data_IF_903003179557
#
_entry.id   IF_903003179557
#
_cell.length_a   1.000
_cell.length_b   1.000
_cell.length_c   1.000
_cell.angle_alpha   90.00
_cell.angle_beta   90.00
_cell.angle_gamma   90.00
#
_symmetry.space_group_name_H-M   'P 1'
#
loop_
_entity.id
_entity.type
_entity.pdbx_description
1 polymer ?
#
# COMPACT_ATOMS: atom_id res chain seq x y z
N UNK A 1 -8.64 19.81 7.96
CA UNK A 1 -9.49 19.51 6.41
C UNK A 1 -9.07 18.43 5.73
N UNK A 2 -9.83 17.94 5.03
CA UNK A 2 -9.79 16.59 3.99
C UNK A 2 -10.61 16.69 3.07
N UNK A 3 -10.34 15.28 1.83
CA UNK A 3 -11.19 15.84 0.65
C UNK A 3 -11.80 14.12 0.44
N UNK A 4 -12.98 14.32 0.23
CA UNK A 4 -13.82 12.98 -0.74
C UNK A 4 -14.62 13.37 -1.98
N UNK A 5 -13.44 12.48 -3.00
CA UNK A 5 -13.93 12.58 -4.42
C UNK A 5 -14.05 13.79 -4.85
N UNK A 6 -12.81 14.51 -4.68
CA UNK A 6 -12.24 16.13 -5.09
C UNK A 6 -13.26 17.43 -4.50
N UNK A 7 -14.07 16.67 -3.33
CA UNK A 7 -15.05 17.75 -2.80
C UNK A 7 -14.32 18.24 -1.19
N UNK A 8 -14.03 19.34 -1.13
CA UNK A 8 -12.89 19.75 0.38
C UNK A 8 -14.39 19.92 1.35
N UNK A 9 -14.18 19.18 2.32
CA UNK A 9 -14.55 19.27 4.17
C UNK A 9 -13.91 20.38 4.76
N UNK A 10 -14.03 21.30 5.07
CA UNK A 10 -13.38 21.93 6.31
C UNK A 10 -14.38 21.78 6.97
N UNK A 11 -14.59 20.74 7.95
CA UNK A 11 -15.46 20.36 9.49
C UNK A 11 -14.20 20.40 10.48
N UNK A 12 -14.44 21.04 11.71
CA UNK A 12 -13.50 20.79 12.82
C UNK A 12 -13.74 18.95 12.63
N UNK A 13 -12.58 18.57 13.14
CA UNK A 13 -11.93 17.16 12.55
C UNK A 13 -11.40 16.42 14.13
N UNK A 14 -11.48 15.83 14.20
CA UNK A 14 -10.13 14.51 14.94
C UNK A 14 -10.01 13.66 14.08
N UNK A 15 -9.08 13.52 13.63
CA UNK A 15 -7.89 12.52 12.93
C UNK A 15 -7.24 11.16 12.99
N UNK A 16 -7.50 10.58 13.76
CA UNK A 16 -6.38 8.97 14.21
C UNK A 16 -5.97 8.19 12.66
N UNK A 17 -4.67 7.95 13.22
CA UNK A 17 -4.41 7.34 11.81
C UNK A 17 -3.44 5.78 12.05
N UNK A 18 -3.69 4.76 11.83
CA UNK A 18 -3.15 3.63 12.31
C UNK A 18 -2.70 3.38 10.76
N UNK A 19 -1.34 2.76 11.19
CA UNK A 19 -0.39 1.60 9.96
C UNK A 19 -0.55 0.44 10.02
N UNK A 20 -0.51 -0.55 9.02
CA UNK A 20 -0.25 -1.93 9.55
C UNK A 20 0.42 -2.10 8.04
N UNK A 21 1.58 -3.06 8.01
CA UNK A 21 2.36 -3.84 6.97
C UNK A 21 1.41 -5.29 7.06
N UNK A 22 1.15 -5.55 5.68
CA UNK A 22 0.68 -6.86 5.42
C UNK A 22 1.74 -7.28 4.88
N UNK A 23 1.53 -8.79 4.56
CA UNK A 23 2.78 -9.94 4.33
C UNK A 23 1.94 -10.92 3.40
N UNK A 24 2.17 -11.37 2.69
CA UNK A 24 1.39 -12.34 1.85
C UNK A 24 1.41 -13.76 2.59
N UNK A 25 0.66 -14.59 2.09
CA UNK A 25 0.12 -15.58 2.79
C UNK A 25 1.37 -16.98 2.74
N UNK A 26 2.01 -16.22 1.36
CA UNK A 26 3.52 -17.04 1.71
C UNK A 26 4.65 -17.18 2.45
N UNK A 27 4.37 -15.95 3.32
CA UNK A 27 5.58 -15.38 4.36
C UNK A 27 5.78 -16.64 5.38
N UNK A 28 6.97 -16.74 6.28
CA UNK A 28 6.71 -17.81 6.85
C UNK A 28 8.48 -18.23 6.95
N UNK A 29 8.65 -19.39 7.68
CA UNK A 29 9.78 -19.89 8.35
C UNK A 29 10.49 -21.02 7.24
N UNK A 30 11.74 -21.14 6.67
CA UNK A 30 12.15 -21.80 5.66
C UNK A 30 12.66 -23.20 6.57
N UNK A 31 12.63 -24.59 5.79
CA UNK A 31 13.63 -25.52 6.77
C UNK A 31 14.62 -25.25 7.27
N UNK A 32 15.47 -24.23 6.66
CA UNK A 32 16.83 -23.90 7.41
C UNK A 32 16.60 -23.08 8.69
N UNK A 33 15.57 -22.58 9.35
CA UNK A 33 15.14 -21.55 10.20
C UNK A 33 15.16 -20.49 9.79
N UNK A 34 15.54 -19.60 8.31
CA UNK A 34 15.39 -18.57 8.12
C UNK A 34 13.71 -18.11 7.67
N UNK A 35 13.88 -16.53 8.12
CA UNK A 35 12.32 -16.41 7.77
C UNK A 35 11.95 -15.38 6.73
N UNK A 36 11.38 -15.80 6.13
CA UNK A 36 11.30 -15.30 4.23
C UNK A 36 9.86 -14.42 4.74
N UNK A 37 9.79 -12.94 4.42
CA UNK A 37 8.88 -12.25 4.38
C UNK A 37 8.66 -11.33 2.64
N UNK A 38 7.62 -11.43 2.92
CA UNK A 38 7.27 -11.41 1.08
C UNK A 38 5.64 -10.02 1.48
N UNK A 39 6.07 -8.55 1.92
CA UNK A 39 5.63 -7.51 2.11
C UNK A 39 4.75 -7.29 0.93
N UNK A 40 3.07 -7.10 1.41
CA UNK A 40 2.45 -6.65 0.32
C UNK A 40 2.38 -4.95 0.44
N UNK A 41 3.47 -4.73 1.50
CA UNK A 41 3.40 -3.21 1.77
C UNK A 41 2.52 -2.65 3.18
N UNK A 42 2.75 -1.22 3.19
CA UNK A 42 2.01 -0.31 4.35
C UNK A 42 0.43 -0.09 3.96
N UNK A 43 -0.33 -0.90 5.01
CA UNK A 43 -1.61 0.01 4.50
C UNK A 43 -2.34 1.27 5.81
N UNK A 44 -2.54 2.52 5.34
CA UNK A 44 -2.81 3.27 6.58
C UNK A 44 -4.57 3.71 6.29
N UNK A 45 -4.74 3.06 7.91
CA UNK A 45 -6.24 3.28 7.85
C UNK A 45 -6.54 4.77 8.85
N UNK A 46 -7.86 5.30 8.85
CA UNK A 46 -8.23 6.62 9.79
C UNK A 46 -9.62 6.54 10.33
N UNK A 47 -9.26 7.22 11.35
CA UNK A 47 -10.57 7.26 12.40
C UNK A 47 -10.72 8.62 12.32
N UNK A 48 -12.42 8.92 11.49
CA UNK A 48 -12.48 10.25 11.83
C UNK A 48 -13.33 10.74 12.42
N UNK A 49 -13.81 11.71 13.09
CA UNK A 49 -14.30 11.59 14.16
C UNK A 49 -14.70 14.03 13.48
N UNK A 50 -16.19 13.79 13.43
CA UNK A 50 -16.18 15.38 12.91
C UNK A 50 -17.40 16.05 14.05
N UNK A 51 -16.75 17.06 14.16
CA UNK A 51 -18.19 17.98 15.22
C UNK A 51 -19.04 18.82 13.77
N UNK A 52 -20.70 18.55 13.87
CA UNK A 52 -21.59 19.27 12.80
C UNK A 52 -21.19 20.95 13.12
N UNK A 53 -20.88 21.24 12.49
CA UNK A 53 -20.83 23.20 12.36
C UNK A 53 -22.43 23.69 12.04
N UNK A 54 -22.36 24.15 13.24
CA UNK A 54 -23.96 24.99 13.42
C UNK A 54 -24.01 26.05 12.35
N UNK A 55 -23.61 26.57 11.70
CA UNK A 55 -23.44 27.74 10.84
C UNK A 55 -23.77 27.29 9.03
N UNK A 56 -23.33 25.53 9.33
CA UNK A 56 -23.08 24.82 7.52
C UNK A 56 -23.60 23.79 7.83
N UNK A 57 -24.79 23.51 8.26
CA UNK A 57 -25.75 21.93 8.33
C UNK A 57 -25.64 21.19 6.66
N UNK A 58 -25.48 21.98 5.33
CA UNK A 58 -25.73 21.41 4.37
C UNK A 58 -24.57 20.42 3.86
N UNK A 59 -23.18 21.25 3.88
CA UNK A 59 -22.03 20.85 3.60
C UNK A 59 -22.33 19.15 4.95
N UNK A 60 -22.48 18.99 5.88
CA UNK A 60 -22.45 18.10 6.96
C UNK A 60 -23.40 17.20 6.71
N UNK A 61 -24.95 17.25 5.61
CA UNK A 61 -25.81 16.47 5.34
C UNK A 61 -25.13 15.79 3.73
N UNK A 62 -24.62 16.50 2.99
CA UNK A 62 -23.85 16.64 1.70
C UNK A 62 -22.72 15.30 2.05
N UNK A 63 -22.24 15.78 3.01
CA UNK A 63 -20.80 14.65 3.55
C UNK A 63 -21.38 12.96 3.56
N UNK A 64 -22.60 13.33 4.41
CA UNK A 64 -23.27 11.45 4.93
C UNK A 64 -23.86 10.92 3.31
N UNK A 65 -24.36 11.59 3.18
CA UNK A 65 -24.55 11.45 1.68
C UNK A 65 -23.71 11.60 0.93
N UNK A 66 -22.45 11.53 0.81
CA UNK A 66 -21.26 10.89 0.07
C UNK A 66 -20.80 9.81 0.49
N UNK A 67 -20.63 9.84 1.73
CA UNK A 67 -20.00 8.56 3.12
C UNK A 67 -20.82 7.39 2.93
N UNK A 68 -22.17 7.56 2.49
CA UNK A 68 -23.47 6.39 2.11
C UNK A 68 -23.34 5.93 1.04
N UNK A 69 -22.84 6.29 -0.02
CA UNK A 69 -22.95 5.88 -1.49
C UNK A 69 -22.47 4.54 -1.46
N UNK A 70 -23.30 3.71 -2.14
CA UNK A 70 -23.06 2.53 -2.40
C UNK A 70 -21.75 1.94 -3.94
N UNK A 71 -20.60 2.35 -3.47
CA UNK A 71 -19.74 2.86 -4.20
C UNK A 71 -18.53 1.07 -3.81
N UNK A 72 -17.69 0.98 -4.86
CA UNK A 72 -16.68 -0.04 -4.07
C UNK A 72 -15.59 0.93 -3.36
N UNK A 73 -15.76 2.24 -3.28
CA UNK A 73 -14.39 2.84 -2.40
C UNK A 73 -14.44 4.55 -3.60
N UNK A 74 -14.11 5.16 -1.99
CA UNK A 74 -13.99 6.63 -2.20
C UNK A 74 -12.67 6.87 -2.38
N UNK A 75 -12.15 8.04 -2.84
CA UNK A 75 -11.16 8.92 -2.94
C UNK A 75 -10.36 10.04 -2.44
N UNK A 76 -9.98 9.68 -1.21
CA UNK A 76 -9.61 10.26 -0.07
C UNK A 76 -8.00 11.06 -0.06
N UNK A 77 -8.71 13.00 -0.19
CA UNK A 77 -6.87 13.56 0.31
C UNK A 77 -6.94 13.50 1.93
N UNK A 78 -5.80 12.63 2.71
CA UNK A 78 -5.82 13.23 4.03
C UNK A 78 -4.61 13.71 4.83
N UNK A 79 -4.65 14.10 6.01
CA UNK A 79 -3.25 14.71 6.14
C UNK A 79 -2.25 13.43 6.80
N UNK A 80 -1.26 13.66 6.07
CA UNK A 80 0.34 12.71 6.25
C UNK A 80 0.95 13.19 6.89
N UNK A 81 2.06 13.37 8.12
CA UNK A 81 2.51 14.52 8.56
C UNK A 81 2.70 15.77 8.34
N UNK A 82 3.37 16.14 7.56
CA UNK A 82 3.81 17.56 7.56
C UNK A 82 2.91 17.93 5.88
N UNK A 83 2.57 16.84 5.42
CA UNK A 83 1.80 16.79 3.92
C UNK A 83 0.62 16.17 3.94
N UNK A 84 0.35 15.69 2.76
CA UNK A 84 -1.18 14.89 2.56
C UNK A 84 -0.81 13.53 1.74
N UNK A 85 -1.46 12.82 1.56
CA UNK A 85 -1.79 11.24 1.25
C UNK A 85 -3.67 11.18 0.40
N UNK A 86 -3.01 10.70 -0.87
CA UNK A 86 -4.54 10.05 -1.49
C UNK A 86 -4.34 8.61 -1.29
N UNK A 87 -5.42 8.09 -0.89
CA UNK A 87 -6.09 7.05 -0.94
C UNK A 87 -7.47 6.46 -1.20
N UNK A 88 -7.63 5.53 -2.28
CA UNK A 88 -9.01 4.80 -2.17
C UNK A 88 -9.31 3.79 -1.24
N UNK A 89 -10.30 4.20 -0.80
CA UNK A 89 -10.47 3.21 0.41
C UNK A 89 -12.10 3.20 0.42
N UNK A 90 -12.90 2.24 1.29
CA UNK A 90 -14.03 2.15 1.32
C UNK A 90 -14.61 2.40 2.90
N UNK A 91 -15.25 3.25 3.19
CA UNK A 91 -16.06 3.90 4.42
C UNK A 91 -16.41 2.89 5.28
N UNK A 92 -16.21 2.62 6.52
CA UNK A 92 -16.53 1.63 7.60
C UNK A 92 -17.70 2.00 8.64
N UNK A 93 -18.50 1.96 8.81
CA UNK A 93 -19.55 2.11 10.63
C UNK A 93 -19.38 3.54 10.33
N UNK A 94 -20.32 4.61 9.46
CA UNK A 94 -20.59 5.79 9.45
C UNK A 94 -21.61 5.65 10.36
N UNK A 95 -21.20 6.54 11.64
CA UNK A 95 -22.30 6.54 12.66
C UNK A 95 -22.64 8.18 13.51
N UNK A 96 -23.60 8.60 13.17
CA UNK A 96 -24.24 10.05 14.13
C UNK A 96 -24.73 9.95 14.95
N UNK A 97 -25.13 10.96 16.00
CA UNK A 97 -25.89 11.11 17.01
C UNK A 97 -26.87 12.09 16.79
N UNK A 98 -28.27 12.02 16.83
CA UNK A 98 -29.95 12.64 16.76
C UNK A 98 -29.79 13.26 18.27
N UNK A 99 -29.39 14.79 18.09
CA UNK A 99 -29.42 15.45 19.47
C UNK A 99 -30.44 16.31 19.67
N UNK A 100 -31.21 16.76 20.63
CA UNK A 100 -32.19 17.55 20.91
C UNK A 100 -31.97 18.94 21.91
N UNK A 101 -32.08 20.30 21.68
CA UNK A 101 -31.59 20.95 22.35
C UNK A 101 -32.32 21.31 23.57
N UNK A 102 -32.31 22.15 24.36
CA UNK A 102 -33.71 22.12 25.45
C UNK A 102 -34.55 24.00 25.22
N UNK A 103 -34.00 24.47 23.71
CA UNK A 103 -34.58 24.99 22.63
C UNK A 103 -35.50 24.59 22.19
N UNK A 104 -35.87 23.47 21.54
CA UNK A 104 -36.30 22.16 21.05
C UNK A 104 -35.75 21.86 19.68
N UNK A 105 -34.63 22.69 19.08
CA UNK A 105 -33.93 22.26 18.23
C UNK A 105 -33.22 20.99 18.12
N UNK A 106 -33.15 20.62 16.89
CA UNK A 106 -32.90 18.88 16.91
C UNK A 106 -31.87 18.87 15.50
N UNK A 107 -31.09 18.01 15.66
CA UNK A 107 -29.58 18.05 14.90
C UNK A 107 -28.80 16.51 14.74
N UNK A 108 -28.44 16.00 13.69
CA UNK A 108 -27.28 15.34 14.12
C UNK A 108 -25.88 16.01 14.37
N UNK A 109 -24.82 14.71 15.50
CA UNK A 109 -24.06 15.52 15.11
C UNK A 109 -23.06 14.47 15.65
N UNK A 110 -21.47 14.57 16.02
CA UNK A 110 -20.57 13.50 16.09
C UNK A 110 -20.48 12.25 15.40
N UNK A 111 -20.52 12.61 13.85
CA UNK A 111 -20.69 11.31 12.82
C UNK A 111 -18.91 11.03 13.43
N UNK A 112 -18.68 10.12 13.37
CA UNK A 112 -17.74 9.21 13.13
C UNK A 112 -17.58 7.89 12.06
N UNK A 113 -16.60 7.55 11.59
CA UNK A 113 -16.47 7.11 10.44
C UNK A 113 -14.94 6.27 10.25
N UNK A 114 -14.34 4.95 9.94
CA UNK A 114 -13.09 4.78 9.32
C UNK A 114 -13.22 4.53 7.95
N UNK A 115 -12.22 5.18 7.36
CA UNK A 115 -11.50 4.63 6.02
C UNK A 115 -10.51 3.51 6.03
N UNK A 116 -10.74 2.68 5.37
CA UNK A 116 -9.58 1.30 5.13
C UNK A 116 -9.63 1.25 3.99
N UNK A 117 -7.89 1.29 3.68
CA UNK A 117 -7.85 1.69 2.23
C UNK A 117 -7.99 0.06 1.35
N UNK A 118 -8.27 0.41 0.29
CA UNK A 118 -8.51 -1.17 -0.94
C UNK A 118 -6.78 -1.29 -1.40
N UNK A 119 -6.28 -0.77 -1.16
CA UNK A 119 -4.56 -1.23 -1.37
C UNK A 119 -3.78 -0.12 -0.80
N UNK A 120 -2.22 -1.20 -0.89
CA UNK A 120 -0.90 -0.71 -0.02
C UNK A 120 -1.18 1.05 -0.49
N UNK A 121 -1.19 1.68 0.97
CA UNK A 121 -0.57 3.37 0.69
C UNK A 121 0.45 3.75 0.21
N UNK A 122 1.62 2.19 0.88
CA UNK A 122 3.46 2.43 0.61
C UNK A 122 3.21 1.01 0.17
N UNK A 123 3.89 0.74 -1.21
CA UNK A 123 4.28 -0.36 -1.64
C UNK A 123 5.98 -0.15 -1.32
N UNK A 124 6.53 -1.17 -1.18
CA UNK A 124 7.97 -1.79 -0.78
C UNK A 124 8.57 -0.99 -2.50
N UNK A 125 9.04 -0.13 -2.11
CA UNK A 125 9.84 0.68 -3.14
C UNK A 125 11.10 -1.12 -3.81
N UNK A 126 10.73 -1.70 -4.90
CA UNK A 126 11.04 -2.73 -5.41
C UNK A 126 12.75 -2.37 -5.51
N UNK A 127 13.61 -2.59 -4.68
CA UNK A 127 14.90 -2.46 -4.41
C UNK A 127 15.25 -3.43 -5.46
N UNK A 128 15.44 -2.48 -6.50
CA UNK A 128 16.10 -3.70 -7.61
C UNK A 128 17.92 -3.87 -6.83
N UNK A 129 17.59 -3.45 -6.16
CA UNK A 129 19.15 -4.76 -5.44
C UNK A 129 18.36 -6.01 -4.68
N UNK A 130 18.41 -6.80 -6.19
CA UNK A 130 19.09 -8.38 -6.04
C UNK A 130 20.64 -7.88 -6.70
N UNK A 131 21.20 -7.56 -5.99
CA UNK A 131 22.28 -7.09 -5.41
C UNK A 131 22.59 -7.91 -4.18
N UNK A 132 22.84 -8.76 -4.93
CA UNK A 132 23.40 -10.23 -3.92
C UNK A 132 23.53 -11.31 -4.79
N UNK A 133 24.08 -11.35 -6.07
CA UNK A 133 25.18 -12.63 -6.64
C UNK A 133 24.18 -13.69 -7.01
N UNK A 134 22.99 -13.06 -7.60
CA UNK A 134 22.66 -14.35 -9.01
C UNK A 134 22.37 -13.23 -10.08
N UNK A 135 23.86 -13.33 -10.75
CA UNK A 135 23.74 -13.07 -12.23
C UNK A 135 23.22 -14.18 -12.69
N UNK A 136 21.83 -14.07 -13.56
CA UNK A 136 21.28 -14.68 -14.23
C UNK A 136 22.27 -16.04 -14.47
N UNK A 137 22.19 -17.12 -14.69
CA UNK A 137 23.27 -18.08 -15.64
C UNK A 137 22.79 -17.59 -17.01
N UNK A 138 24.07 -17.46 -17.74
CA UNK A 138 23.81 -17.06 -19.07
C UNK A 138 23.07 -17.71 -20.15
N UNK A 139 22.58 -17.47 -20.70
CA UNK A 139 20.85 -18.08 -21.51
C UNK A 139 21.51 -19.40 -21.89
N UNK A 140 21.24 -20.23 -21.52
CA UNK A 140 20.91 -21.65 -21.65
C UNK A 140 21.48 -21.86 -23.66
N UNK A 141 20.77 -21.09 -24.49
CA UNK A 141 21.00 -21.00 -25.41
C UNK A 141 22.10 -21.03 -26.32
N UNK A 142 22.96 -20.31 -25.01
CA UNK A 142 24.18 -19.39 -26.29
C UNK A 142 25.90 -20.18 -25.50
N UNK A 143 25.05 -21.15 -24.78
CA UNK A 143 26.33 -22.18 -23.69
C UNK A 143 26.58 -23.52 -24.42
N UNK A 144 27.40 -23.88 -25.30
CA UNK A 144 27.86 -24.98 -25.99
C UNK A 144 27.97 -26.37 -25.24
N UNK A 145 27.71 -27.58 -25.15
CA UNK A 145 28.07 -28.92 -24.95
C UNK A 145 29.50 -28.85 -23.72
N UNK A 146 29.82 -28.81 -22.85
CA UNK A 146 31.20 -28.68 -22.81
C UNK A 146 31.89 -27.67 -21.77
N UNK A 147 30.92 -26.15 -21.98
CA UNK A 147 31.61 -24.82 -21.46
C UNK A 147 31.57 -25.09 -19.71
N UNK A 148 32.56 -24.58 -19.38
CA UNK A 148 32.60 -24.44 -17.75
C UNK A 148 32.76 -22.87 -17.57
N UNK A 149 31.46 -22.31 -16.48
CA UNK A 149 31.38 -21.18 -16.21
C UNK A 149 31.55 -20.96 -14.82
N UNK A 150 32.65 -20.10 -14.23
CA UNK A 150 32.75 -19.77 -13.03
C UNK A 150 32.13 -18.67 -12.67
N UNK A 151 31.93 -18.60 -11.40
CA UNK A 151 31.41 -17.30 -11.06
C UNK A 151 32.28 -16.44 -10.04
N UNK A 152 32.53 -14.81 -10.62
CA UNK A 152 33.34 -14.03 -9.92
C UNK A 152 32.76 -13.18 -9.72
N UNK A 153 33.47 -12.11 -8.55
CA UNK A 153 32.86 -10.84 -8.41
C UNK A 153 32.33 -10.32 -9.45
N UNK A 154 32.28 -10.53 -10.55
CA UNK A 154 31.50 -9.23 -11.86
C UNK A 154 30.04 -10.54 -12.45
N UNK A 155 30.66 -11.78 -12.18
CA UNK A 155 29.34 -12.24 -12.66
C UNK A 155 29.85 -13.79 -12.89
N UNK A 156 29.35 -14.53 -13.73
CA UNK A 156 29.59 -15.82 -14.32
C UNK A 156 30.65 -15.35 -15.61
N UNK A 157 31.88 -16.18 -15.77
CA UNK A 157 33.10 -16.19 -16.51
C UNK A 157 32.99 -17.35 -17.10
N UNK A 158 33.28 -17.47 -18.62
CA UNK A 158 33.45 -18.44 -19.03
C UNK A 158 35.02 -19.30 -19.25
N UNK A 159 35.46 -20.22 -18.47
CA UNK A 159 36.98 -21.09 -17.60
C UNK A 159 37.62 -21.84 -18.52
N UNK A 160 36.57 -22.41 -19.12
CA UNK A 160 37.54 -23.32 -20.54
C UNK A 160 36.51 -23.74 -21.45
N UNK A 161 37.07 -23.17 -23.07
CA UNK A 161 36.31 -23.99 -23.77
C UNK A 161 37.41 -25.15 -23.85
N UNK A 162 36.50 -26.46 -24.39
CA UNK A 162 37.23 -27.36 -24.27
C UNK A 162 38.42 -27.16 -25.33
N UNK A 163 39.56 -27.50 -26.08
CA UNK A 163 40.40 -27.35 -27.37
C UNK A 163 39.54 -27.63 -28.02
N UNK A 164 38.85 -27.19 -29.53
CA UNK A 164 38.57 -27.93 -30.72
C UNK A 164 38.98 -29.03 -31.34
N UNK A 165 37.91 -29.61 -31.43
CA UNK A 165 38.17 -30.91 -31.67
C UNK A 165 39.59 -31.67 -32.94
N UNK A 166 39.58 -30.25 -33.92
CA UNK A 166 40.36 -30.15 -34.80
C UNK A 166 41.88 -29.98 -34.54
N UNK A 167 42.51 -29.92 -33.47
CA UNK A 167 43.87 -29.62 -32.77
C UNK A 167 44.45 -30.89 -31.91
N UNK A 168 43.29 -32.20 -32.38
CA UNK A 168 44.18 -33.49 -32.23
C UNK A 168 44.48 -34.26 -33.40
N UNK A 169 45.45 -33.72 -33.96
CA UNK A 169 45.91 -34.40 -35.22
C UNK A 169 47.29 -35.44 -34.63
N UNK A 170 47.19 -36.63 -34.72
CA UNK A 170 47.60 -37.66 -34.23
C UNK A 170 48.94 -37.58 -35.15
#
# INVERSE_FOLDING_TARGET
MFTIDGVEYNIKSTIERAAEIKESSISGIMLNGSIFRDVLGTYYSYDIRLEMPLKNKGRYHSLIEQLTQPVDGHTFILPYNSDTIELTGKVEDPEDVWKKLPSGYTYWDGLKFTISPNGPSKTEALSTTISRGMTPLPDVYDAEIGDTYTMTANGWEETSALPDADEMSF
#
